data_IF_725510278366
#
_entry.id   IF_725510278366
#
_cell.length_a   1.000
_cell.length_b   1.000
_cell.length_c   1.000
_cell.angle_alpha   90.00
_cell.angle_beta   90.00
_cell.angle_gamma   90.00
#
_symmetry.space_group_name_H-M   'P 1'
#
loop_
_entity.id
_entity.type
_entity.pdbx_description
1 polymer ?
#
# COMPACT_ATOMS: atom_id res chain seq x y z
N UNK A 1 -12.73 -25.34 28.51
CA UNK A 1 -12.56 -24.21 27.91
C UNK A 1 -11.23 -24.47 26.91
N UNK A 2 -11.26 -25.58 25.90
CA UNK A 2 -9.62 -25.59 25.60
C UNK A 2 -9.59 -24.44 24.97
N UNK A 3 -8.09 -23.30 25.09
CA UNK A 3 -7.61 -22.19 24.47
C UNK A 3 -6.89 -23.22 23.32
N UNK A 4 -7.40 -22.89 21.92
CA UNK A 4 -6.84 -23.48 20.65
C UNK A 4 -5.55 -22.50 20.34
N UNK A 5 -4.69 -22.70 21.18
CA UNK A 5 -2.88 -22.37 21.11
C UNK A 5 -1.91 -22.62 19.74
N UNK A 6 -2.08 -21.97 18.83
CA UNK A 6 -1.70 -22.30 17.97
C UNK A 6 -0.44 -22.11 17.43
N UNK A 7 0.69 -22.90 17.27
CA UNK A 7 2.23 -22.25 17.14
C UNK A 7 2.70 -22.59 15.88
N UNK A 8 3.14 -21.65 15.29
CA UNK A 8 3.62 -21.36 13.73
C UNK A 8 5.08 -21.32 13.86
N UNK A 9 5.49 -22.09 13.46
CA UNK A 9 7.04 -23.12 13.11
C UNK A 9 7.49 -22.30 12.03
N UNK A 10 7.57 -21.25 11.91
CA UNK A 10 8.31 -20.77 10.88
C UNK A 10 9.64 -20.74 10.94
N UNK A 11 10.71 -20.00 10.07
CA UNK A 11 12.00 -19.89 9.97
C UNK A 11 12.20 -18.74 10.69
N UNK A 12 13.32 -18.23 11.42
CA UNK A 12 13.44 -17.01 12.09
C UNK A 12 14.37 -16.41 11.32
N UNK A 13 14.00 -15.24 10.77
CA UNK A 13 14.66 -13.77 9.66
C UNK A 13 15.17 -13.25 10.91
N UNK A 14 16.67 -13.46 10.49
CA UNK A 14 17.36 -12.39 11.25
C UNK A 14 17.52 -11.52 10.41
N UNK A 15 16.78 -10.53 9.76
CA UNK A 15 17.45 -9.83 8.99
C UNK A 15 18.67 -8.37 9.86
N UNK A 16 19.91 -8.06 9.18
CA UNK A 16 20.84 -7.59 9.39
C UNK A 16 20.15 -5.64 9.05
N UNK A 17 19.86 -5.13 10.15
CA UNK A 17 19.09 -3.44 9.08
C UNK A 17 17.97 -3.45 10.06
N UNK A 18 17.36 -3.92 11.12
CA UNK A 18 15.78 -4.48 11.78
C UNK A 18 15.83 -2.72 12.24
N UNK A 19 14.47 -1.89 11.45
CA UNK A 19 13.88 -0.38 11.75
C UNK A 19 13.69 -0.67 13.35
N UNK A 20 14.12 0.47 13.63
CA UNK A 20 13.90 0.90 15.39
C UNK A 20 11.99 0.66 15.41
N UNK A 21 11.57 0.97 16.29
CA UNK A 21 10.10 0.41 16.74
C UNK A 21 9.76 2.43 17.12
N UNK A 22 10.32 2.98 16.66
CA UNK A 22 10.34 4.62 17.09
C UNK A 22 9.81 5.00 15.83
N UNK A 23 8.65 6.16 16.43
CA UNK A 23 7.84 6.95 15.41
C UNK A 23 8.17 8.43 15.46
N UNK A 24 9.41 8.47 14.55
CA UNK A 24 9.76 9.37 14.49
C UNK A 24 9.23 10.60 13.31
N UNK A 25 8.81 11.71 13.85
CA UNK A 25 8.11 12.64 12.97
C UNK A 25 9.49 13.47 11.60
N UNK A 26 9.45 12.37 10.77
CA UNK A 26 9.93 12.61 9.61
C UNK A 26 9.20 13.62 8.99
N UNK A 27 9.74 14.59 7.79
CA UNK A 27 9.33 15.51 7.17
C UNK A 27 8.34 14.51 5.87
N UNK A 28 7.41 15.11 5.52
CA UNK A 28 5.84 14.71 4.61
C UNK A 28 6.85 15.13 3.53
N UNK A 29 6.65 13.59 2.38
CA UNK A 29 6.75 13.93 0.58
C UNK A 29 6.24 14.89 0.32
N UNK A 30 5.63 15.73 -0.36
CA UNK A 30 5.47 16.77 -1.41
C UNK A 30 5.14 15.82 -2.43
N UNK A 31 5.46 14.67 -3.03
CA UNK A 31 5.24 13.98 -4.02
C UNK A 31 4.49 12.33 -3.69
N UNK A 32 3.59 11.90 -4.06
CA UNK A 32 3.53 10.47 -3.87
C UNK A 32 2.64 9.80 -5.30
N UNK A 33 2.75 8.67 -5.20
CA UNK A 33 2.67 8.32 -6.83
C UNK A 33 1.85 6.85 -6.30
N UNK A 34 1.05 6.89 -7.21
CA UNK A 34 0.33 5.21 -7.22
C UNK A 34 0.98 4.51 -8.31
N UNK A 35 1.44 3.45 -8.17
CA UNK A 35 1.57 2.33 -8.93
C UNK A 35 0.69 1.02 -9.25
N UNK A 36 -0.15 1.33 -10.64
CA UNK A 36 -1.05 0.24 -10.97
C UNK A 36 -0.73 -1.34 -10.54
N UNK A 37 0.89 -1.67 -10.61
CA UNK A 37 1.13 -2.90 -10.21
C UNK A 37 1.03 -3.75 -8.95
N UNK A 38 0.43 -2.34 -8.27
CA UNK A 38 0.43 -3.21 -6.34
C UNK A 38 -1.28 -3.64 -6.65
N UNK A 39 -1.34 -3.80 -7.42
CA UNK A 39 -3.38 -4.02 -7.18
C UNK A 39 -3.18 -5.09 -8.52
N UNK A 40 -3.22 -6.49 -7.55
CA UNK A 40 -3.83 -7.61 -8.44
C UNK A 40 -4.70 -8.03 -9.26
N UNK A 41 -4.43 -8.03 -10.26
CA UNK A 41 -5.81 -8.44 -11.40
C UNK A 41 -6.61 -7.04 -11.94
N UNK A 42 -6.34 -5.83 -11.71
CA UNK A 42 -6.50 -4.78 -11.66
C UNK A 42 -6.05 -4.87 -13.63
N UNK A 43 -7.07 -3.82 -14.41
CA UNK A 43 -6.73 -3.67 -15.63
C UNK A 43 -6.87 -1.94 -15.55
N UNK A 44 -5.77 -1.07 -15.25
CA UNK A 44 -5.94 0.82 -14.86
C UNK A 44 -6.71 0.95 -15.70
N UNK A 45 -7.68 1.99 -15.74
CA UNK A 45 -8.30 2.78 -16.67
C UNK A 45 -7.90 4.09 -16.01
N UNK A 46 -7.11 4.91 -16.93
CA UNK A 46 -7.07 6.67 -15.88
C UNK A 46 -8.62 7.45 -16.12
N UNK A 47 -8.81 8.03 -15.33
CA UNK A 47 -9.75 9.23 -15.49
C UNK A 47 -9.23 10.03 -15.28
N UNK A 48 -7.94 10.67 -14.93
CA UNK A 48 -7.50 11.88 -14.99
C UNK A 48 -6.50 12.09 -16.39
N UNK A 49 -6.12 13.27 -16.23
CA UNK A 49 -4.65 13.58 -17.65
C UNK A 49 -3.94 14.14 -16.36
N UNK A 50 -2.72 14.73 -17.17
CA UNK A 50 -1.31 15.15 -16.91
C UNK A 50 -1.99 16.41 -16.54
N UNK A 51 -1.51 17.13 -15.51
CA UNK A 51 -2.18 18.59 -15.19
C UNK A 51 -3.11 18.93 -14.62
N UNK A 52 -4.23 17.62 -14.43
CA UNK A 52 -5.36 17.65 -13.72
C UNK A 52 -5.16 18.25 -12.33
N UNK A 53 -6.30 19.22 -11.72
CA UNK A 53 -6.36 19.05 -10.35
C UNK A 53 -6.99 17.91 -10.08
N UNK A 54 -6.33 17.20 -8.46
CA UNK A 54 -7.19 16.12 -8.02
C UNK A 54 -7.29 16.60 -6.37
N UNK A 55 -8.46 16.51 -6.15
CA UNK A 55 -8.71 16.33 -4.82
C UNK A 55 -8.41 15.09 -3.77
N UNK A 56 -8.70 15.53 -2.25
CA UNK A 56 -8.39 14.19 -1.56
C UNK A 56 -9.44 13.64 -1.51
N UNK A 57 -8.98 12.23 -2.02
CA UNK A 57 -10.32 11.58 -2.40
C UNK A 57 -10.88 11.09 -3.48
N UNK A 58 -10.06 12.12 -4.57
CA UNK A 58 -10.73 11.81 -5.87
C UNK A 58 -10.24 10.54 -6.91
N UNK A 59 -10.92 9.53 -7.54
CA UNK A 59 -10.33 9.15 -8.55
C UNK A 59 -9.81 9.36 -9.04
N UNK A 60 -8.74 8.46 -9.17
CA UNK A 60 -7.10 9.04 -10.27
C UNK A 60 -7.38 7.60 -11.70
N UNK A 61 -7.64 6.64 -11.02
CA UNK A 61 -7.83 5.51 -12.08
C UNK A 61 -9.36 4.45 -11.75
N UNK A 62 -9.69 3.86 -12.29
CA UNK A 62 -10.51 2.13 -12.21
C UNK A 62 -10.28 1.42 -12.36
N UNK A 63 -10.61 0.43 -12.09
CA UNK A 63 -10.72 -1.24 -12.90
C UNK A 63 -11.64 -1.25 -13.86
N UNK A 64 -11.26 -1.25 -15.53
CA UNK A 64 -12.04 -0.92 -16.40
C UNK A 64 -12.88 -2.61 -16.03
N UNK A 65 -12.79 -3.41 -15.45
CA UNK A 65 -13.76 -4.89 -15.11
C UNK A 65 -14.85 -4.02 -13.92
N UNK A 66 -15.11 -3.24 -13.57
CA UNK A 66 -15.78 -3.11 -12.47
C UNK A 66 -15.97 -1.27 -12.47
N UNK A 67 -17.29 -0.97 -12.89
CA UNK A 67 -18.02 0.42 -12.72
C UNK A 67 -18.76 0.44 -11.82
#
# INVERSE_FOLDING_TARGET
>A
MSKDIRFKKGANLNLIGKAEKSINNKSKSDLFALQPNDFFSLTPKLLVREGDLVSKGSAVFHDKNNI
#
